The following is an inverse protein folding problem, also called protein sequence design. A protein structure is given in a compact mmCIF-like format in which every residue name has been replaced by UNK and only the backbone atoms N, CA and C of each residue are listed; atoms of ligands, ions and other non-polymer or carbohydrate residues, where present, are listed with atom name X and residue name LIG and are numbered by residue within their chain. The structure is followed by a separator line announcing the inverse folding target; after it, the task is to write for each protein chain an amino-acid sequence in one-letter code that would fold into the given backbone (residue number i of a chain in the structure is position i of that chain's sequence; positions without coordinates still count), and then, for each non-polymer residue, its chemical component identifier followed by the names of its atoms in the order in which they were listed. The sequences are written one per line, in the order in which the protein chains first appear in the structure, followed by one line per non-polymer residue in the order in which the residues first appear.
data_IF_582972492784
#
_entry.id   IF_582972492784
#
_cell.length_a   1.000
_cell.length_b   1.000
_cell.length_c   1.000
_cell.angle_alpha   90.00
_cell.angle_beta   90.00
_cell.angle_gamma   90.00
#
_symmetry.space_group_name_H-M   'P 1'
#
loop_
_entity.id
_entity.type
_entity.pdbx_description
1 polymer ?
#
# COMPACT_ATOMS: atom_id res chain seq x y z
N UNK A 1 48.30 -10.78 -28.26
CA UNK A 1 49.34 -9.39 -27.92
C UNK A 1 48.01 -8.75 -28.10
N UNK A 2 47.82 -7.79 -27.44
CA UNK A 2 46.57 -7.14 -27.27
C UNK A 2 47.41 -5.44 -28.05
N UNK A 3 46.52 -4.94 -28.91
CA UNK A 3 47.10 -3.67 -29.65
C UNK A 3 47.18 -2.49 -28.68
N UNK A 4 47.97 -1.50 -28.68
CA UNK A 4 48.82 -0.31 -27.94
C UNK A 4 48.02 0.68 -28.59
N UNK A 5 47.59 1.77 -27.71
CA UNK A 5 47.56 3.12 -27.81
C UNK A 5 48.86 4.00 -28.23
N UNK A 6 48.42 4.98 -29.29
CA UNK A 6 49.70 5.82 -29.80
C UNK A 6 50.75 6.10 -28.97
N UNK A 7 49.96 6.75 -28.09
CA UNK A 7 51.32 7.15 -26.98
C UNK A 7 52.11 6.43 -26.31
N UNK A 8 51.97 5.30 -26.34
CA UNK A 8 52.53 4.11 -25.66
C UNK A 8 52.37 3.57 -24.12
N UNK A 9 52.79 2.90 -23.79
CA UNK A 9 52.90 2.82 -22.31
C UNK A 9 51.65 1.82 -21.74
N UNK A 10 50.73 1.26 -22.69
CA UNK A 10 50.02 0.23 -22.69
C UNK A 10 50.21 -0.83 -22.21
N UNK A 11 50.17 -1.94 -21.52
CA UNK A 11 50.63 -3.43 -21.03
C UNK A 11 50.40 -4.16 -21.99
N UNK A 12 51.41 -4.84 -23.43
CA UNK A 12 51.49 -5.86 -24.15
C UNK A 12 51.62 -7.25 -23.27
N UNK A 13 50.69 -7.97 -23.26
CA UNK A 13 50.79 -9.23 -22.79
C UNK A 13 51.65 -10.37 -23.86
N UNK A 14 52.56 -11.01 -23.54
CA UNK A 14 53.33 -11.90 -24.73
C UNK A 14 53.73 -13.12 -24.32
N UNK A 15 53.32 -14.33 -25.34
CA UNK A 15 53.24 -15.45 -24.75
C UNK A 15 54.34 -16.16 -25.50
N UNK A 16 55.14 -16.98 -25.30
CA UNK A 16 56.18 -17.33 -25.68
C UNK A 16 57.09 -18.68 -24.98
N UNK A 17 58.09 -18.90 -25.03
CA UNK A 17 58.87 -20.04 -24.39
C UNK A 17 60.10 -19.81 -23.92
N UNK A 18 60.82 -19.74 -22.69
CA UNK A 18 61.84 -19.65 -22.39
C UNK A 18 62.07 -18.51 -22.01
N UNK A 19 61.17 -17.63 -21.56
CA UNK A 19 61.54 -16.22 -21.80
C UNK A 19 61.74 -15.69 -20.15
N UNK A 20 61.76 -15.84 -19.25
CA UNK A 20 62.38 -15.98 -17.70
C UNK A 20 63.75 -16.07 -18.05
N UNK A 21 64.92 -16.57 -18.90
CA UNK A 21 65.93 -16.76 -19.16
C UNK A 21 67.22 -15.32 -19.92
N UNK A 22 66.10 -14.62 -19.80
CA UNK A 22 65.93 -13.02 -20.51
C UNK A 22 66.41 -11.97 -19.35
N UNK A 23 67.27 -11.56 -19.26
CA UNK A 23 67.50 -10.79 -18.32
C UNK A 23 67.08 -9.13 -18.14
N UNK A 24 67.43 -8.77 -19.49
CA UNK A 24 66.70 -7.34 -19.97
C UNK A 24 65.92 -7.51 -20.92
N UNK A 25 65.06 -8.07 -21.11
CA UNK A 25 63.72 -8.07 -22.88
C UNK A 25 63.45 -6.82 -22.84
N UNK A 26 63.51 -6.50 -23.69
CA UNK A 26 62.39 -4.83 -24.10
C UNK A 26 62.02 -5.12 -25.78
N UNK A 27 60.83 -4.42 -25.34
CA UNK A 27 59.98 -4.25 -26.93
C UNK A 27 60.32 -3.14 -27.88
N UNK A 28 60.82 -3.26 -29.06
CA UNK A 28 60.96 -2.24 -30.42
C UNK A 28 59.83 -2.24 -31.24
N UNK A 29 59.91 -1.37 -31.55
CA UNK A 29 58.79 -0.65 -32.82
C UNK A 29 59.23 0.62 -33.83
N UNK A 30 59.21 0.06 -34.67
CA UNK A 30 60.07 1.07 -35.85
C UNK A 30 58.30 1.91 -36.26
N UNK A 31 58.60 3.51 -36.57
CA UNK A 31 57.34 3.85 -37.65
C UNK A 31 58.06 5.07 -37.80
N UNK A 32 57.82 5.52 -39.04
CA UNK A 32 58.05 6.89 -40.16
C UNK A 32 60.01 7.14 -39.62
N UNK A 33 60.74 5.84 -39.40
CA UNK A 33 62.07 6.15 -39.88
C UNK A 33 62.45 6.21 -38.51
N UNK A 34 61.69 6.38 -37.09
CA UNK A 34 62.15 6.34 -36.28
C UNK A 34 62.22 5.11 -35.35
N UNK A 35 62.97 4.53 -34.03
CA UNK A 35 62.51 4.06 -33.43
C UNK A 35 62.58 4.26 -32.15
N UNK A 36 61.19 3.14 -31.66
CA UNK A 36 61.07 3.74 -30.09
C UNK A 36 61.14 2.13 -29.22
N UNK A 37 61.99 1.85 -27.78
CA UNK A 37 61.96 0.83 -27.35
C UNK A 37 61.71 0.91 -25.52
N UNK A 38 60.86 -0.20 -25.35
CA UNK A 38 60.25 0.00 -24.37
C UNK A 38 60.65 -1.02 -23.58
N UNK A 39 60.14 -0.79 -21.98
CA UNK A 39 60.55 -2.07 -20.95
C UNK A 39 59.78 -3.43 -21.06
N UNK A 40 60.47 -4.48 -21.21
CA UNK A 40 59.43 -5.60 -20.83
C UNK A 40 60.14 -5.99 -19.29
N UNK A 41 59.35 -7.24 -18.47
CA UNK A 41 59.18 -7.87 -17.74
C UNK A 41 58.52 -9.50 -17.73
N UNK A 42 59.91 -10.39 -17.20
CA UNK A 42 59.42 -11.78 -17.69
C UNK A 42 58.02 -12.02 -16.28
N UNK A 43 56.98 -12.66 -16.81
CA UNK A 43 56.28 -13.37 -15.58
C UNK A 43 57.02 -14.79 -15.35
N UNK A 44 56.88 -15.37 -16.50
CA UNK A 44 56.83 -16.95 -16.26
C UNK A 44 57.82 -17.48 -17.43
N UNK A 45 58.10 -18.12 -17.71
CA UNK A 45 58.75 -19.06 -18.96
C UNK A 45 57.92 -18.77 -20.10
N UNK A 46 57.16 -18.82 -19.85
CA UNK A 46 55.89 -18.72 -21.41
C UNK A 46 55.47 -17.22 -21.40
N UNK A 47 55.64 -16.19 -20.48
CA UNK A 47 54.93 -15.01 -20.62
C UNK A 47 55.76 -14.02 -19.82
N UNK A 48 55.76 -12.83 -20.95
CA UNK A 48 56.32 -11.37 -20.57
C UNK A 48 55.58 -10.73 -20.52
N UNK A 49 55.42 -9.42 -19.57
CA UNK A 49 54.49 -8.37 -19.60
C UNK A 49 55.36 -6.90 -20.33
N UNK A 50 55.19 -6.49 -21.36
CA UNK A 50 55.81 -5.50 -22.19
C UNK A 50 55.34 -4.11 -21.78
N UNK A 51 55.61 -2.84 -21.61
CA UNK A 51 55.12 -1.83 -21.73
C UNK A 51 55.40 -1.07 -23.45
N UNK A 52 54.24 -1.31 -23.87
CA UNK A 52 54.13 -0.50 -25.60
C UNK A 52 54.91 0.63 -25.53
N UNK A 53 55.92 0.53 -26.27
CA UNK A 53 57.00 1.62 -27.02
C UNK A 53 55.84 3.25 -27.69
N UNK A 54 55.82 4.39 -27.27
CA UNK A 54 55.07 5.12 -28.14
C UNK A 54 55.81 5.73 -29.27
N UNK A 55 55.04 5.40 -30.12
CA UNK A 55 55.11 5.76 -31.85
C UNK A 55 55.87 7.22 -32.24
N UNK A 56 55.54 8.18 -31.05
CA UNK A 56 55.96 9.68 -31.69
C UNK A 56 56.17 9.82 -30.38
N UNK A 57 56.91 11.11 -29.87
CA UNK A 57 57.36 11.67 -28.88
C UNK A 57 56.69 13.02 -28.48
N UNK A 58 55.19 13.31 -29.63
CA UNK A 58 55.02 14.71 -29.23
C UNK A 58 53.34 13.79 -29.14
N UNK A 59 52.61 14.03 -28.13
CA UNK A 59 51.24 14.21 -28.14
C UNK A 59 50.00 15.23 -29.29
N UNK A 60 50.24 14.97 -30.35
CA UNK A 60 48.62 15.61 -31.16
C UNK A 60 47.54 14.68 -30.48
N UNK A 61 46.60 15.78 -29.35
CA UNK A 61 45.22 15.57 -29.45
C UNK A 61 44.31 15.88 -31.10
N UNK A 62 43.21 14.75 -31.16
CA UNK A 62 42.88 14.60 -32.10
C UNK A 62 42.77 14.06 -33.43
N UNK A 63 44.35 13.11 -33.68
CA UNK A 63 44.27 12.31 -35.26
C UNK A 63 43.37 11.00 -34.50
N UNK A 64 42.61 10.69 -35.07
CA UNK A 64 41.56 9.64 -34.98
C UNK A 64 42.08 8.59 -36.15
N UNK A 65 42.81 7.93 -36.95
CA UNK A 65 43.70 7.50 -37.67
C UNK A 65 44.26 6.40 -37.00
N UNK A 66 43.74 4.98 -37.14
CA UNK A 66 45.05 4.14 -36.74
C UNK A 66 46.07 4.01 -37.70
N UNK A 67 46.83 3.54 -36.47
CA UNK A 67 48.88 3.61 -37.02
C UNK A 67 49.35 2.08 -37.11
N UNK A 68 49.65 1.72 -38.48
CA UNK A 68 50.81 0.46 -38.59
C UNK A 68 51.58 1.03 -38.59
N UNK A 69 52.12 -0.10 -37.36
CA UNK A 69 53.79 0.12 -37.15
C UNK A 69 54.66 -0.56 -38.48
N UNK A 70 56.02 0.06 -38.58
CA UNK A 70 56.49 -0.39 -40.27
C UNK A 70 57.04 -1.48 -39.67
N UNK A 71 57.79 -1.57 -38.06
CA UNK A 71 58.64 -2.44 -37.85
C UNK A 71 58.46 -3.48 -36.01
N UNK A 72 57.95 -4.23 -36.16
CA UNK A 72 57.87 -4.41 -34.58
C UNK A 72 58.75 -5.62 -34.39
N UNK A 73 59.37 -5.50 -33.10
CA UNK A 73 60.35 -6.79 -32.73
C UNK A 73 60.31 -6.94 -31.02
N UNK A 74 61.36 -7.76 -30.67
CA UNK A 74 61.30 -7.44 -29.34
C UNK A 74 63.49 -7.82 -29.25
N UNK A 75 64.24 -7.07 -28.37
CA UNK A 75 65.45 -7.06 -28.26
C UNK A 75 65.85 -8.08 -26.87
N UNK A 76 65.80 -9.11 -27.07
CA UNK A 76 66.10 -10.03 -26.13
C UNK A 76 67.52 -10.30 -26.62
N UNK A 77 68.65 -10.06 -25.66
CA UNK A 77 70.24 -9.82 -25.52
C UNK A 77 70.82 -10.11 -27.14
N UNK A 78 70.97 -10.93 -27.62
CA UNK A 78 71.55 -11.10 -29.04
C UNK A 78 71.04 -12.23 -30.01
N UNK A 79 69.64 -12.17 -29.52
CA UNK A 79 68.91 -12.30 -30.88
C UNK A 79 68.41 -12.13 -31.74
N UNK A 80 69.14 -11.85 -32.74
CA UNK A 80 68.50 -11.34 -33.94
C UNK A 80 67.46 -11.22 -34.42
N UNK A 81 66.91 -13.04 -34.79
CA UNK A 81 65.73 -13.46 -34.92
C UNK A 81 64.08 -12.45 -34.30
N UNK A 82 64.42 -12.09 -33.79
CA UNK A 82 63.55 -11.40 -32.99
C UNK A 82 63.19 -9.84 -32.99
N UNK A 83 64.39 -9.59 -33.17
CA UNK A 83 64.18 -7.84 -33.69
C UNK A 83 63.21 -7.64 -35.10
N UNK A 84 62.98 -8.65 -35.83
CA UNK A 84 61.75 -7.83 -36.62
C UNK A 84 61.05 -9.43 -36.76
N UNK A 85 59.71 -9.04 -36.10
CA UNK A 85 58.47 -10.13 -36.10
C UNK A 85 57.83 -9.78 -37.40
N UNK A 86 57.72 -10.98 -38.27
CA UNK A 86 56.95 -10.29 -39.63
C UNK A 86 55.76 -10.96 -39.63
N UNK A 87 55.02 -11.37 -38.64
CA UNK A 87 53.43 -12.68 -38.56
C UNK A 87 52.62 -11.85 -38.32
N UNK A 88 52.19 -10.46 -37.78
CA UNK A 88 51.33 -9.99 -37.80
C UNK A 88 51.13 -8.01 -38.07
N UNK A 89 50.29 -7.88 -39.13
CA UNK A 89 50.35 -5.95 -38.85
C UNK A 89 50.44 -5.42 -37.16
N UNK A 90 51.51 -4.81 -36.70
CA UNK A 90 50.93 -4.49 -35.44
C UNK A 90 50.20 -3.60 -35.36
N UNK A 91 49.16 -2.74 -34.63
CA UNK A 91 48.63 -1.75 -35.33
C UNK A 91 48.43 -0.66 -33.63
N UNK A 92 48.60 0.80 -34.24
CA UNK A 92 48.17 1.12 -32.91
C UNK A 92 47.03 2.12 -32.91
N UNK A 93 46.00 1.98 -31.81
CA UNK A 93 44.95 2.86 -32.01
C UNK A 93 44.89 4.31 -31.16
N UNK A 94 44.33 5.45 -31.89
CA UNK A 94 44.03 6.65 -31.30
C UNK A 94 44.08 7.12 -30.05
N UNK A 95 44.73 7.55 -29.16
CA UNK A 95 44.61 7.53 -27.81
C UNK A 95 43.12 8.27 -27.09
N UNK A 96 42.48 8.09 -26.55
CA UNK A 96 41.62 8.77 -25.96
C UNK A 96 41.74 10.32 -25.61
N UNK A 97 40.30 10.72 -26.17
CA UNK A 97 40.39 12.22 -26.15
C UNK A 97 39.43 12.86 -25.35
N UNK A 98 39.34 13.75 -24.62
CA UNK A 98 38.34 14.33 -23.36
C UNK A 98 37.93 15.53 -23.84
N UNK A 99 36.30 15.98 -24.22
CA UNK A 99 36.05 17.42 -24.17
C UNK A 99 36.28 17.91 -22.63
N UNK A 100 36.36 19.58 -22.57
CA UNK A 100 36.36 20.27 -21.34
C UNK A 100 35.17 19.90 -20.58
N UNK A 101 35.39 19.69 -19.37
CA UNK A 101 33.94 19.53 -18.42
C UNK A 101 33.05 20.69 -18.58
N UNK A 102 33.10 21.78 -19.25
CA UNK A 102 32.57 23.07 -18.72
C UNK A 102 33.09 24.19 -19.55
N UNK A 103 32.21 24.91 -20.85
CA UNK A 103 32.96 25.92 -21.24
C UNK A 103 33.60 27.21 -20.47
N UNK A 104 33.17 27.12 -18.96
CA UNK A 104 33.78 28.05 -18.15
C UNK A 104 34.98 27.29 -17.67
N UNK A 105 35.32 26.07 -17.71
CA UNK A 105 36.22 25.20 -16.92
C UNK A 105 36.19 24.56 -15.45
N UNK A 106 34.91 25.11 -14.97
CA UNK A 106 34.62 24.61 -13.85
C UNK A 106 32.95 23.90 -13.97
N UNK A 107 32.90 23.13 -13.76
CA UNK A 107 31.61 22.11 -13.41
C UNK A 107 30.64 22.17 -12.52
N UNK A 108 29.31 22.93 -11.90
CA UNK A 108 28.96 23.39 -11.14
C UNK A 108 27.89 21.73 -10.75
N UNK A 109 28.45 20.62 -9.62
CA UNK A 109 27.65 19.62 -9.70
C UNK A 109 26.69 19.28 -8.28
N UNK A 110 25.50 19.31 -8.27
CA UNK A 110 25.03 19.23 -6.98
C UNK A 110 25.36 17.89 -6.39
N UNK A 111 25.23 17.75 -5.30
CA UNK A 111 25.61 16.32 -4.68
C UNK A 111 25.30 14.93 -4.68
N UNK A 112 25.35 14.27 -4.84
CA UNK A 112 25.00 13.09 -5.43
C UNK A 112 24.59 12.28 -6.43
N UNK A 113 24.82 13.68 -7.61
CA UNK A 113 25.36 13.43 -9.24
C UNK A 113 26.04 13.34 -9.82
N UNK A 114 26.29 11.97 -11.01
CA UNK A 114 27.28 11.67 -11.31
C UNK A 114 28.00 12.66 -12.48
N UNK A 115 29.29 12.60 -12.32
CA UNK A 115 29.95 12.83 -13.16
C UNK A 115 30.34 12.67 -14.82
N UNK A 116 29.64 13.52 -15.50
CA UNK A 116 29.90 13.06 -16.82
C UNK A 116 31.18 13.32 -17.99
N UNK A 117 32.14 12.54 -17.99
CA UNK A 117 33.40 13.04 -18.48
C UNK A 117 32.72 12.58 -20.33
N UNK A 118 32.54 13.41 -21.07
CA UNK A 118 32.89 13.25 -22.46
C UNK A 118 33.86 12.74 -23.55
N UNK A 119 33.73 11.82 -24.24
CA UNK A 119 35.44 11.70 -25.23
C UNK A 119 35.26 10.66 -26.08
N UNK A 120 36.31 10.65 -26.85
CA UNK A 120 36.22 9.72 -28.00
C UNK A 120 37.29 8.65 -28.52
N UNK A 121 37.34 8.02 -28.71
CA UNK A 121 38.14 6.77 -28.80
C UNK A 121 38.59 6.18 -27.46
N UNK A 122 37.15 5.76 -26.50
CA UNK A 122 37.25 5.61 -25.32
C UNK A 122 37.11 3.66 -25.43
N UNK A 123 36.80 2.84 -26.16
CA UNK A 123 37.02 1.74 -26.31
C UNK A 123 37.28 1.17 -27.57
N UNK A 124 38.59 0.97 -27.80
CA UNK A 124 39.01 0.70 -28.98
C UNK A 124 38.35 -0.72 -29.31
N UNK A 125 37.73 -0.93 -31.07
CA UNK A 125 37.83 -2.30 -31.44
C UNK A 125 39.15 -2.90 -31.57
N UNK A 126 39.51 -3.45 -30.69
CA UNK A 126 40.66 -4.40 -30.17
C UNK A 126 40.27 -5.91 -30.68
N UNK A 127 41.09 -6.52 -31.37
CA UNK A 127 40.92 -8.09 -31.92
C UNK A 127 41.30 -8.83 -30.27
N UNK A 128 40.30 -8.91 -29.71
CA UNK A 128 40.45 -9.79 -28.14
C UNK A 128 39.89 -9.16 -27.03
N UNK A 129 39.08 -8.20 -26.93
CA UNK A 129 38.04 -7.60 -26.06
C UNK A 129 38.96 -6.97 -24.55
N UNK A 130 39.78 -6.63 -25.02
CA UNK A 130 41.08 -6.07 -23.76
C UNK A 130 40.26 -4.66 -23.69
N UNK A 131 39.74 -4.28 -22.37
CA UNK A 131 39.66 -2.88 -22.27
C UNK A 131 40.64 -2.48 -21.52
N UNK A 132 40.49 -0.88 -21.45
CA UNK A 132 41.61 -0.13 -21.40
C UNK A 132 41.44 -0.03 -19.42
N UNK A 133 42.85 -0.06 -18.56
CA UNK A 133 42.12 0.68 -17.39
C UNK A 133 42.11 1.52 -17.30
N UNK A 134 40.89 1.97 -17.29
CA UNK A 134 40.67 4.13 -17.17
C UNK A 134 40.88 4.50 -15.39
N UNK A 135 41.16 5.55 -14.84
CA UNK A 135 41.14 5.84 -13.40
C UNK A 135 41.46 6.97 -13.50
N UNK A 136 39.98 7.60 -12.68
CA UNK A 136 39.51 9.06 -12.43
C UNK A 136 39.80 9.19 -11.43
N UNK A 137 40.58 10.71 -11.02
CA UNK A 137 40.81 10.85 -9.79
C UNK A 137 39.93 12.47 -9.80
N UNK A 138 39.32 12.85 -8.65
CA UNK A 138 38.55 13.75 -8.53
C UNK A 138 39.63 14.62 -7.25
N UNK A 139 40.60 15.82 -7.76
CA UNK A 139 41.10 15.93 -6.37
C UNK A 139 42.53 14.67 -6.34
N UNK A 140 42.84 13.79 -5.10
CA UNK A 140 43.67 13.03 -5.08
C UNK A 140 43.08 11.58 -4.62
N UNK A 141 41.52 11.75 -4.84
CA UNK A 141 40.86 10.73 -4.33
C UNK A 141 40.38 9.83 -5.66
N UNK A 142 40.34 8.42 -5.84
CA UNK A 142 39.95 7.74 -7.04
C UNK A 142 38.09 7.71 -6.84
N UNK A 143 37.57 8.30 -8.18
CA UNK A 143 36.23 7.77 -8.24
C UNK A 143 36.01 6.48 -8.65
N UNK A 144 34.61 6.12 -8.67
CA UNK A 144 34.06 4.62 -9.03
C UNK A 144 33.37 5.17 -10.26
N UNK A 145 33.52 4.37 -11.30
CA UNK A 145 33.82 5.25 -12.86
C UNK A 145 32.66 3.87 -13.30
N UNK A 146 32.13 4.20 -14.75
CA UNK A 146 31.36 3.05 -15.28
C UNK A 146 31.91 3.73 -16.96
N UNK A 147 32.36 3.11 -17.61
CA UNK A 147 33.10 3.42 -19.38
C UNK A 147 31.88 2.35 -20.28
N UNK A 148 31.57 4.00 -20.64
CA UNK A 148 31.08 3.84 -21.88
C UNK A 148 31.74 4.10 -23.88
N UNK A 149 31.25 3.66 -24.45
CA UNK A 149 31.97 4.09 -25.89
C UNK A 149 32.22 5.87 -26.04
N UNK A 150 31.33 6.51 -25.57
CA UNK A 150 31.39 7.83 -26.00
C UNK A 150 31.34 8.66 -24.40
N UNK A 151 31.67 7.71 -23.61
CA UNK A 151 31.26 8.56 -21.88
C UNK A 151 31.93 7.84 -21.00
N UNK A 152 32.78 8.71 -19.90
CA UNK A 152 32.79 7.52 -18.50
C UNK A 152 31.98 8.34 -17.67
N UNK A 153 31.40 7.86 -17.04
CA UNK A 153 30.28 8.39 -15.80
C UNK A 153 31.16 7.63 -14.24
N UNK A 154 31.74 8.80 -13.87
CA UNK A 154 32.73 9.05 -12.58
C UNK A 154 31.36 9.31 -11.35
N UNK A 155 31.02 8.58 -10.16
CA UNK A 155 30.47 8.91 -8.84
C UNK A 155 31.43 10.14 -8.17
N UNK A 156 30.84 11.11 -7.86
CA UNK A 156 31.62 11.81 -6.94
C UNK A 156 32.34 11.02 -5.71
N UNK A 157 32.96 11.42 -4.99
CA UNK A 157 33.78 10.94 -3.66
C UNK A 157 32.90 11.84 -2.65
N UNK A 158 32.82 11.87 -1.77
CA UNK A 158 32.24 12.69 -0.41
C UNK A 158 33.19 13.90 -0.30
N UNK A 159 33.41 15.03 -1.00
CA UNK A 159 34.48 15.68 -0.92
C UNK A 159 33.71 17.30 -1.40
N UNK A 160 33.41 17.77 -0.47
CA UNK A 160 33.47 19.60 -1.06
C UNK A 160 34.19 20.45 -0.96
N UNK A 161 33.52 21.44 -2.15
CA UNK A 161 34.79 22.74 -2.78
C UNK A 161 34.98 22.46 -3.87
N UNK A 162 36.00 23.33 -4.86
CA UNK A 162 36.33 23.22 -6.07
C UNK A 162 37.46 22.07 -6.32
N UNK A 163 37.76 21.34 -7.04
CA UNK A 163 38.42 19.72 -6.80
C UNK A 163 38.89 19.89 -8.89
N UNK A 164 39.92 19.42 -8.80
CA UNK A 164 40.56 19.23 -9.99
C UNK A 164 40.29 17.69 -10.61
N UNK A 165 39.38 17.47 -11.86
CA UNK A 165 39.53 16.15 -12.74
C UNK A 165 40.73 15.49 -13.41
N UNK A 166 41.23 14.75 -12.80
CA UNK A 166 42.17 13.95 -13.46
C UNK A 166 41.95 12.57 -14.06
N UNK A 167 42.49 12.18 -15.09
CA UNK A 167 41.58 11.14 -16.11
C UNK A 167 43.44 9.74 -16.36
N UNK A 168 43.84 9.08 -15.88
CA UNK A 168 44.67 8.11 -16.28
C UNK A 168 44.61 6.99 -16.99
N UNK A 169 45.43 6.60 -17.94
CA UNK A 169 45.02 5.51 -18.63
C UNK A 169 46.47 5.31 -19.29
N UNK A 170 46.72 3.78 -18.57
CA UNK A 170 47.82 3.18 -18.48
C UNK A 170 49.05 4.70 -17.75
N UNK A 171 49.64 4.61 -19.22
CA UNK A 171 50.64 5.91 -18.87
C UNK A 171 50.29 7.28 -19.33
N UNK A 172 49.33 7.04 -19.43
CA UNK A 172 49.07 8.95 -20.03
C UNK A 172 47.86 9.50 -19.28
N UNK A 173 48.00 10.67 -18.76
CA UNK A 173 47.45 11.72 -17.66
C UNK A 173 46.87 12.84 -18.38
N UNK A 174 45.11 13.01 -18.35
CA UNK A 174 44.44 14.30 -18.70
C UNK A 174 43.85 14.81 -17.51
N UNK A 175 43.75 15.71 -17.78
CA UNK A 175 43.06 17.26 -17.00
C UNK A 175 42.00 18.13 -17.66
N UNK A 176 40.55 17.37 -17.63
CA UNK A 176 39.96 17.90 -18.70
C UNK A 176 39.10 19.07 -17.91
N UNK A 177 39.19 19.24 -16.58
CA UNK A 177 38.79 20.61 -15.85
C UNK A 177 38.52 20.11 -14.26
N UNK A 178 38.10 21.48 -13.81
CA UNK A 178 37.91 20.70 -12.07
C UNK A 178 36.21 21.02 -12.12
N UNK A 179 35.93 20.26 -11.05
CA UNK A 179 34.12 20.26 -10.35
C UNK A 179 34.09 21.62 -9.19
N UNK A 180 32.86 21.38 -8.94
CA UNK A 180 32.54 22.31 -7.98
C UNK A 180 31.49 21.45 -7.38
N UNK A 181 32.04 21.00 -6.28
CA UNK A 181 30.48 19.86 -5.32
C UNK A 181 29.74 21.36 -4.10
N UNK A 182 28.84 21.49 -4.46
CA UNK A 182 28.34 22.25 -3.42
C UNK A 182 27.98 21.31 -2.33
N UNK A 183 27.71 21.73 -1.10
CA UNK A 183 27.89 21.56 0.19
C UNK A 183 26.29 21.56 0.20
N UNK A 184 25.17 20.47 0.65
CA UNK A 184 23.70 20.17 1.03
C UNK A 184 23.60 21.69 1.64
N UNK A 185 23.33 22.98 1.18
CA UNK A 185 22.38 23.90 2.45
C UNK A 185 21.55 23.13 3.30
N UNK A 186 21.15 21.99 3.79
CA UNK A 186 20.19 22.24 4.51
C UNK A 186 19.68 23.36 5.18
N UNK A 187 18.27 24.24 4.37
CA UNK A 187 18.18 25.07 5.09
C UNK A 187 18.84 26.43 5.30
N UNK A 188 19.00 27.66 4.64
CA UNK A 188 19.27 28.72 4.92
C UNK A 188 18.60 29.34 5.88
N UNK A 189 19.82 30.36 6.86
CA UNK A 189 19.13 30.90 8.28
C UNK A 189 17.94 31.50 7.94
N UNK A 190 17.35 32.45 7.11
CA UNK A 190 16.37 32.72 6.75
C UNK A 190 15.32 32.20 6.50
N UNK A 191 15.28 30.34 5.90
CA UNK A 191 14.39 29.49 5.99
C UNK A 191 13.62 29.24 7.22
N UNK A 192 14.83 29.39 8.38
CA UNK A 192 14.01 28.56 9.40
C UNK A 192 12.85 29.88 10.34
N UNK A 193 13.64 30.96 10.26
CA UNK A 193 12.70 32.04 10.35
C UNK A 193 11.54 32.08 9.85
N UNK A 194 11.00 32.34 8.98
CA UNK A 194 9.96 32.18 8.14
C UNK A 194 9.42 30.61 8.73
N UNK A 195 9.60 29.36 9.03
CA UNK A 195 9.03 28.41 9.31
C UNK A 195 8.79 28.95 10.91
N UNK A 196 9.65 29.01 11.80
CA UNK A 196 9.87 29.77 12.79
C UNK A 196 8.13 30.45 13.41
N UNK A 197 7.84 31.19 12.21
CA UNK A 197 7.32 32.20 12.37
C UNK A 197 5.92 31.99 11.81
N UNK A 198 5.41 30.95 10.54
CA UNK A 198 4.77 30.95 10.17
C UNK A 198 3.91 29.22 11.10
N UNK A 199 4.73 28.68 11.64
CA UNK A 199 4.57 27.45 12.93
C UNK A 199 3.82 28.49 14.13
N UNK A 200 4.35 29.26 14.57
CA UNK A 200 4.12 29.84 15.80
C UNK A 200 2.37 30.85 15.57
N UNK A 201 2.14 31.70 14.49
CA UNK A 201 1.27 31.92 13.77
C UNK A 201 0.18 30.70 14.04
N UNK A 202 0.41 29.84 13.31
CA UNK A 202 -0.33 28.68 13.32
C UNK A 202 -0.77 28.15 14.75
N UNK A 203 0.37 27.72 15.36
CA UNK A 203 0.11 27.92 17.20
C UNK A 203 -0.73 28.65 18.12
N UNK A 204 -0.74 29.97 17.36
CA UNK A 204 -1.32 30.58 18.60
C UNK A 204 -3.46 30.27 17.97
N UNK A 205 -3.01 30.24 16.57
CA UNK A 205 -4.70 30.04 15.96
C UNK A 205 -4.87 29.15 16.66
N UNK A 206 -4.53 28.14 16.86
CA UNK A 206 -5.09 26.47 17.06
C UNK A 206 -5.50 27.01 18.94
N UNK A 207 -4.85 27.44 19.58
CA UNK A 207 -4.89 28.13 20.79
C UNK A 207 -6.33 28.84 20.77
N UNK A 208 -6.68 29.50 20.35
CA UNK A 208 -7.91 30.33 20.51
C UNK A 208 -8.63 30.28 19.61
N UNK A 209 -8.91 28.94 18.71
CA UNK A 209 -9.86 27.35 18.36
C UNK A 209 -10.03 27.10 19.52
N UNK A 210 -8.93 26.67 20.32
CA UNK A 210 -9.34 25.83 21.56
C UNK A 210 -10.22 26.31 22.85
N UNK A 211 -9.57 27.71 23.17
CA UNK A 211 -10.13 28.55 23.73
C UNK A 211 -11.97 29.15 23.45
N UNK A 212 -12.19 29.39 22.20
CA UNK A 212 -13.48 29.21 21.96
C UNK A 212 -14.35 28.45 22.00
N UNK A 213 -13.99 26.83 21.74
CA UNK A 213 -14.31 25.45 21.68
C UNK A 213 -14.77 25.55 23.41
N UNK A 214 -13.47 25.49 23.98
CA UNK A 214 -13.72 25.26 25.53
C UNK A 214 -15.19 26.12 26.37
N UNK A 215 -15.12 27.28 25.83
CA UNK A 215 -16.11 28.82 26.10
C UNK A 215 -17.40 28.59 25.25
N UNK A 216 -17.63 27.93 24.60
CA UNK A 216 -18.62 27.60 24.14
C UNK A 216 -18.91 26.25 24.69
N UNK A 217 -18.51 25.16 24.64
CA UNK A 217 -18.61 23.67 25.40
C UNK A 217 -19.31 24.25 26.91
N UNK A 218 -18.41 25.08 27.56
CA UNK A 218 -18.82 25.73 29.13
C UNK A 218 -20.28 26.47 29.16
N UNK A 219 -19.97 27.41 27.87
CA UNK A 219 -21.94 27.50 27.69
C UNK A 219 -23.10 26.48 27.34
N UNK A 220 -22.54 25.55 26.61
CA UNK A 220 -23.61 24.63 26.50
C UNK A 220 -23.93 23.65 27.86
N UNK A 221 -22.75 23.02 28.53
CA UNK A 221 -22.68 22.96 29.73
C UNK A 221 -24.02 23.12 30.54
N UNK A 222 -23.74 25.01 30.34
CA UNK A 222 -24.73 25.76 31.61
C UNK A 222 -26.00 25.71 30.54
N UNK A 223 -26.17 25.74 29.89
CA UNK A 223 -27.62 25.59 29.40
C UNK A 223 -28.10 23.79 29.45
N UNK A 224 -27.29 23.04 29.35
CA UNK A 224 -28.21 21.66 30.19
C UNK A 224 -28.19 21.58 31.31
N UNK A 225 -27.32 22.37 32.24
CA UNK A 225 -27.83 21.98 33.70
C UNK A 225 -28.72 23.23 34.03
N UNK A 226 -29.19 24.20 33.49
CA UNK A 226 -30.43 25.31 33.33
C UNK A 226 -31.67 24.01 33.28
N UNK A 227 -31.59 23.46 32.13
CA UNK A 227 -32.60 22.78 31.85
C UNK A 227 -32.92 21.81 32.99
N UNK A 228 -31.95 21.00 33.40
CA UNK A 228 -32.36 20.13 33.90
C UNK A 228 -32.94 20.85 35.16
N UNK A 229 -32.07 21.83 35.99
CA UNK A 229 -32.69 22.57 37.34
C UNK A 229 -33.80 23.20 37.20
N UNK A 230 -34.48 23.38 35.82
CA UNK A 230 -35.78 23.73 35.52
C UNK A 230 -36.63 22.28 35.89
N UNK A 231 -36.31 21.32 35.20
CA UNK A 231 -36.94 20.15 35.47
C UNK A 231 -37.12 19.85 36.74
N UNK A 232 -36.03 19.91 37.51
CA UNK A 232 -36.57 18.86 39.12
C UNK A 232 -37.44 20.03 39.52
N UNK A 233 -37.08 21.97 38.96
CA UNK A 233 -37.63 22.82 39.94
C UNK A 233 -39.56 22.27 39.70
N UNK A 234 -39.73 22.32 38.18
CA UNK A 234 -40.79 21.72 37.80
C UNK A 234 -41.49 20.38 38.39
N UNK A 235 -40.75 19.21 38.26
CA UNK A 235 -41.23 17.86 38.83
C UNK A 235 -41.56 18.12 40.11
N UNK A 236 -40.55 19.25 41.34
CA UNK A 236 -40.79 19.29 42.55
C UNK A 236 -42.13 20.12 42.78
N UNK A 237 -42.48 20.67 42.10
CA UNK A 237 -44.17 21.35 42.27
C UNK A 237 -45.18 20.67 41.18
N UNK A 238 -45.31 19.77 40.36
CA UNK A 238 -46.02 18.90 39.76
C UNK A 238 -46.35 17.17 40.87
N UNK A 239 -45.37 17.33 41.71
CA UNK A 239 -45.15 15.97 42.52
C UNK A 239 -45.92 16.35 43.48
N UNK A 240 -46.15 17.31 44.40
CA UNK A 240 -46.78 17.72 45.08
C UNK A 240 -48.59 18.37 44.24
N UNK A 241 -48.81 18.65 43.39
CA UNK A 241 -50.29 18.65 42.53
C UNK A 241 -50.33 17.21 42.28
N UNK A 242 -49.67 16.42 41.57
CA UNK A 242 -49.98 14.50 41.60
C UNK A 242 -50.47 14.60 42.89
N UNK A 243 -49.48 14.11 44.11
CA UNK A 243 -50.11 13.83 45.73
C UNK A 243 -51.41 13.94 46.27
N UNK A 244 -51.65 15.75 45.77
CA UNK A 244 -52.54 16.30 45.96
C UNK A 244 -54.28 15.41 45.34
N UNK A 245 -53.90 15.53 43.87
CA UNK A 245 -54.62 15.32 42.28
C UNK A 245 -54.71 13.38 43.42
N UNK A 246 -53.72 13.01 43.34
CA UNK A 246 -53.51 11.21 43.84
C UNK A 246 -54.57 11.13 45.22
N UNK A 247 -54.45 11.57 46.46
CA UNK A 247 -55.19 11.89 47.25
C UNK A 247 -56.71 11.91 46.96
N UNK A 248 -56.93 12.81 46.01
CA UNK A 248 -58.32 13.21 45.88
C UNK A 248 -58.88 11.93 45.24
N UNK A 249 -58.33 11.56 44.17
CA UNK A 249 -58.72 9.95 43.27
C UNK A 249 -58.59 8.85 44.06
N UNK A 250 -57.32 8.81 45.31
CA UNK A 250 -57.92 7.67 45.53
C UNK A 250 -59.11 7.31 46.94
N UNK A 251 -59.40 8.75 47.36
CA UNK A 251 -60.77 9.06 48.07
C UNK A 251 -62.05 8.46 47.03
N UNK A 252 -61.95 9.22 45.73
CA UNK A 252 -62.80 8.76 45.18
C UNK A 252 -63.13 7.45 44.33
N UNK A 253 -61.79 6.87 44.22
CA UNK A 253 -62.14 5.29 43.77
C UNK A 253 -62.17 4.43 44.85
N UNK A 254 -61.69 4.51 46.17
CA UNK A 254 -62.26 3.60 47.54
C UNK A 254 -63.67 3.97 47.35
N UNK A 255 -64.42 5.21 47.51
CA UNK A 255 -65.56 5.19 47.36
C UNK A 255 -66.61 4.35 46.33
N UNK A 256 -66.12 4.90 44.90
CA UNK A 256 -67.00 3.95 43.93
C UNK A 256 -66.27 2.42 43.80
N UNK A 257 -65.33 2.17 44.67
CA UNK A 257 -64.40 0.70 44.67
C UNK A 257 -65.84 -0.11 46.19
N UNK A 258 -65.52 0.72 47.03
CA UNK A 258 -66.91 0.87 48.19
C UNK A 258 -68.43 0.70 47.61
N UNK A 259 -68.60 1.05 46.80
CA UNK A 259 -69.90 0.79 46.31
C UNK A 259 -69.90 -0.67 45.14
N UNK A 260 -69.19 -0.96 44.55
CA UNK A 260 -68.66 -2.12 43.80
C UNK A 260 -68.17 -3.14 44.67
N UNK A 261 -67.63 -3.45 46.07
CA UNK A 261 -67.16 -4.05 46.95
C UNK A 261 -68.95 -4.81 47.36
N UNK A 262 -69.79 -4.20 46.96
CA UNK A 262 -71.65 -5.14 47.32
C UNK A 262 -71.80 -5.33 45.47
N UNK A 263 -70.80 -5.04 44.92
CA UNK A 263 -71.68 -5.92 43.41
C UNK A 263 -70.28 -7.00 42.79
N UNK A 264 -69.26 -6.84 43.25
CA UNK A 264 -68.20 -7.42 42.55
C UNK A 264 -67.56 -6.83 40.62
N UNK A 265 -66.11 -6.61 41.37
CA UNK A 265 -65.90 -6.17 39.31
C UNK A 265 -66.52 -6.84 38.77
N UNK A 266 -67.08 -6.34 37.67
CA UNK A 266 -67.34 -7.10 36.78
C UNK A 266 -66.93 -7.91 35.78
N UNK A 267 -66.34 -8.69 35.58
CA UNK A 267 -65.52 -9.78 34.96
C UNK A 267 -66.36 -10.20 33.80
N UNK A 268 -65.37 -10.35 32.88
CA UNK A 268 -66.25 -10.75 31.80
C UNK A 268 -65.81 -12.49 31.34
N UNK A 269 -66.97 -13.08 31.26
CA UNK A 269 -66.43 -14.45 31.18
C UNK A 269 -65.54 -14.96 30.00
N UNK A 270 -65.10 -15.85 30.45
CA UNK A 270 -63.53 -16.44 29.54
C UNK A 270 -63.93 -16.16 28.11
N UNK A 271 -64.93 -16.88 27.53
CA UNK A 271 -65.47 -17.04 26.32
C UNK A 271 -65.49 -15.69 25.98
N UNK A 272 -65.94 -14.64 26.11
CA UNK A 272 -66.38 -13.07 25.94
C UNK A 272 -65.12 -12.63 25.69
N UNK A 273 -64.20 -12.93 26.89
CA UNK A 273 -62.41 -11.98 27.20
C UNK A 273 -61.50 -12.83 25.71
N UNK A 274 -61.64 -14.00 25.53
CA UNK A 274 -61.12 -14.46 24.69
C UNK A 274 -61.28 -14.28 23.56
N UNK A 275 -62.62 -14.21 22.89
CA UNK A 275 -62.86 -13.66 21.77
C UNK A 275 -62.70 -11.84 21.41
N UNK A 276 -62.77 -11.43 22.32
CA UNK A 276 -62.36 -9.82 22.28
C UNK A 276 -60.78 -9.73 22.24
N UNK A 277 -59.99 -10.84 22.74
CA UNK A 277 -58.20 -10.47 22.55
C UNK A 277 -58.40 -10.81 20.91
N UNK A 278 -58.82 -12.32 20.24
CA UNK A 278 -58.36 -13.07 19.39
C UNK A 278 -59.25 -12.34 18.31
N UNK A 279 -60.45 -11.37 18.61
CA UNK A 279 -61.07 -11.09 16.93
C UNK A 279 -61.59 -9.68 18.14
N UNK A 280 -61.17 -8.85 17.77
CA UNK A 280 -60.70 -7.49 18.47
C UNK A 280 -62.18 -6.84 17.81
N UNK A 281 -63.17 -6.20 18.19
CA UNK A 281 -63.95 -5.37 17.17
C UNK A 281 -64.89 -6.59 16.27
N UNK A 282 -64.85 -7.53 16.93
CA UNK A 282 -66.00 -8.39 16.27
C UNK A 282 -66.96 -8.87 17.45
N UNK A 283 -68.04 -8.72 17.53
CA UNK A 283 -68.56 -9.22 19.13
C UNK A 283 -69.91 -10.11 18.90
N UNK A 284 -69.53 -10.45 17.27
CA UNK A 284 -70.57 -11.83 16.87
C UNK A 284 -69.45 -12.58 15.87
N UNK A 285 -68.41 -12.99 16.44
CA UNK A 285 -67.50 -14.17 15.42
C UNK A 285 -68.27 -15.24 15.28
N UNK A 286 -68.57 -15.84 13.79
CA UNK A 286 -68.84 -17.53 13.71
C UNK A 286 -68.50 -18.72 13.89
N UNK A 287 -67.21 -18.35 14.69
CA UNK A 287 -66.95 -19.46 15.91
C UNK A 287 -67.33 -19.36 17.20
N UNK A 288 -68.16 -18.48 17.33
CA UNK A 288 -69.51 -18.77 18.37
C UNK A 288 -70.96 -19.57 17.65
N UNK A 289 -71.27 -19.94 16.78
CA UNK A 289 -72.45 -19.70 16.38
C UNK A 289 -71.64 -21.51 15.63
N UNK A 290 -72.87 -22.02 16.06
CA UNK A 290 -73.15 -23.60 15.17
C UNK A 290 -73.16 -23.75 13.82
N UNK A 291 -72.25 -24.71 13.33
CA UNK A 291 -71.75 -24.35 11.58
C UNK A 291 -73.18 -24.41 11.01
N UNK A 292 -73.67 -23.47 10.48
CA UNK A 292 -74.97 -23.56 9.94
C UNK A 292 -74.74 -23.50 8.62
N UNK A 293 -74.48 -25.05 7.93
CA UNK A 293 -74.73 -25.88 6.62
C UNK A 293 -75.97 -25.85 6.23
N UNK A 294 -76.74 -25.11 5.43
CA UNK A 294 -78.27 -26.09 5.04
C UNK A 294 -78.11 -26.68 3.76
N UNK A 295 -78.44 -28.03 3.93
CA UNK A 295 -78.97 -28.73 2.99
C UNK A 295 -78.00 -30.43 2.91
N UNK A 296 -77.56 -30.91 1.14
CA UNK A 296 -77.11 -32.32 0.62
C UNK A 296 -75.82 -31.86 0.55
N UNK A 297 -74.84 -31.06 0.91
CA UNK A 297 -74.08 -30.88 1.16
C UNK A 297 -72.92 -30.62 2.38
N UNK A 298 -73.92 -30.30 3.47
CA UNK A 298 -73.29 -30.65 4.75
C UNK A 298 -72.30 -31.71 5.09
N UNK A 299 -72.76 -32.89 4.95
CA UNK A 299 -71.93 -34.24 5.08
C UNK A 299 -70.58 -34.24 4.80
N UNK A 300 -70.78 -33.62 3.25
CA UNK A 300 -69.27 -33.23 2.54
C UNK A 300 -68.51 -32.64 3.65
N UNK A 301 -69.29 -31.46 3.23
CA UNK A 301 -68.20 -30.45 4.17
C UNK A 301 -68.06 -30.41 5.71
N UNK A 302 -68.67 -31.37 6.49
CA UNK A 302 -68.00 -31.72 7.59
C UNK A 302 -66.99 -32.55 7.92
N UNK A 303 -66.89 -33.56 6.56
CA UNK A 303 -66.03 -34.81 6.41
C UNK A 303 -64.66 -34.07 6.06
N UNK A 304 -65.00 -33.14 5.62
CA UNK A 304 -63.65 -32.39 5.24
C UNK A 304 -62.58 -31.55 6.41
N UNK A 305 -63.69 -31.02 6.90
CA UNK A 305 -63.43 -30.46 8.44
C UNK A 305 -62.71 -31.19 9.48
N UNK A 306 -63.56 -32.81 9.24
CA UNK A 306 -63.10 -33.15 10.43
C UNK A 306 -61.54 -33.80 10.15
N UNK A 307 -61.15 -34.07 8.54
CA UNK A 307 -60.21 -34.21 7.71
C UNK A 307 -59.31 -33.10 7.99
N UNK A 308 -59.55 -32.01 7.86
CA UNK A 308 -58.60 -30.79 8.10
C UNK A 308 -58.31 -30.93 9.58
N UNK A 309 -59.20 -31.11 10.45
CA UNK A 309 -58.81 -30.62 11.90
C UNK A 309 -57.98 -32.22 12.30
N UNK A 310 -58.17 -33.26 11.58
CA UNK A 310 -57.19 -34.29 11.72
C UNK A 310 -55.56 -33.68 11.21
N UNK A 311 -55.24 -33.06 10.14
CA UNK A 311 -53.88 -32.44 9.64
C UNK A 311 -53.75 -31.20 10.49
N UNK A 312 -54.20 -30.62 10.91
CA UNK A 312 -53.95 -29.40 11.89
C UNK A 312 -53.92 -30.20 13.56
N UNK A 313 -54.11 -31.33 13.39
CA UNK A 313 -53.39 -31.90 14.75
C UNK A 313 -52.04 -32.66 14.33
N UNK A 314 -51.34 -32.52 13.16
CA UNK A 314 -50.40 -33.01 12.90
C UNK A 314 -48.99 -31.71 12.93
N UNK A 315 -48.29 -32.07 13.52
CA UNK A 315 -47.14 -31.16 13.82
C UNK A 315 -46.52 -30.37 12.93
N UNK A 316 -45.83 -31.23 12.04
CA UNK A 316 -45.26 -30.88 10.48
C UNK A 316 -46.27 -30.58 9.64
N UNK A 317 -47.41 -30.39 9.29
CA UNK A 317 -48.25 -30.39 8.55
C UNK A 317 -48.64 -28.40 9.23
N UNK A 318 -49.08 -28.13 10.61
CA UNK A 318 -49.43 -26.70 10.81
C UNK A 318 -47.85 -26.05 10.42
N UNK A 319 -46.97 -26.49 10.90
CA UNK A 319 -45.16 -25.49 10.86
C UNK A 319 -44.95 -25.26 9.58
N UNK A 320 -45.34 -26.46 8.19
CA UNK A 320 -45.13 -26.54 6.89
C UNK A 320 -46.90 -25.48 6.47
N UNK A 321 -47.55 -25.38 7.01
CA UNK A 321 -48.82 -24.49 6.58
C UNK A 321 -48.69 -23.39 6.79
N UNK A 322 -48.14 -23.10 8.24
CA UNK A 322 -47.46 -21.13 8.55
C UNK A 322 -46.60 -20.40 8.10
N UNK A 323 -45.36 -21.48 7.71
CA UNK A 323 -44.49 -21.05 6.76
C UNK A 323 -44.76 -21.00 5.27
N UNK A 324 -45.67 -21.47 4.96
CA UNK A 324 -45.85 -21.46 3.49
C UNK A 324 -46.79 -20.10 3.18
N UNK A 325 -47.80 -19.72 4.53
CA UNK A 325 -48.84 -18.68 4.37
C UNK A 325 -47.61 -17.36 4.37
N UNK A 326 -46.72 -17.48 5.44
CA UNK A 326 -45.57 -16.24 5.96
C UNK A 326 -44.72 -16.21 4.98
N UNK A 327 -44.46 -16.86 3.88
CA UNK A 327 -43.52 -16.97 2.74
C UNK A 327 -44.39 -15.61 1.42
N UNK A 328 -45.73 -15.89 1.46
CA UNK A 328 -46.34 -14.96 0.32
C UNK A 328 -46.50 -13.56 0.71
N UNK A 329 -45.68 -13.10 -0.86
CA UNK A 329 -45.76 -11.25 0.02
C UNK A 329 -46.88 -10.70 -0.30
N UNK A 330 -48.16 -11.58 -0.52
CA UNK A 330 -49.61 -10.98 -0.40
C UNK A 330 -50.31 -11.22 1.08
N UNK A 331 -49.07 -11.99 1.78
CA UNK A 331 -50.52 -11.86 3.02
C UNK A 331 -49.81 -10.84 4.60
N UNK A 332 -50.24 -10.25 4.40
CA UNK A 332 -50.25 -8.50 5.58
C UNK A 332 -50.19 -9.26 6.63
N UNK A 333 -50.15 -8.15 7.47
CA UNK A 333 -49.93 -8.18 8.79
C UNK A 333 -51.76 -8.95 9.39
N UNK A 334 -52.14 -8.17 9.36
CA UNK A 334 -54.02 -8.43 9.30
C UNK A 334 -54.26 -10.00 9.51
N UNK A 335 -54.30 -10.42 7.97
CA UNK A 335 -54.04 -11.89 7.73
C UNK A 335 -53.31 -12.82 8.77
N UNK A 336 -52.31 -12.61 8.91
CA UNK A 336 -51.36 -13.53 9.87
C UNK A 336 -51.96 -13.36 11.40
N UNK A 337 -52.22 -11.98 12.31
CA UNK A 337 -53.26 -12.06 13.19
C UNK A 337 -54.30 -12.58 12.74
N UNK A 338 -55.01 -13.20 11.92
CA UNK A 338 -56.73 -13.24 12.15
C UNK A 338 -56.00 -15.46 11.86
N UNK A 339 -55.22 -15.58 10.83
CA UNK A 339 -55.29 -16.76 10.59
C UNK A 339 -54.04 -17.70 12.02
N UNK A 340 -53.53 -16.65 12.85
CA UNK A 340 -53.20 -17.39 14.27
C UNK A 340 -54.29 -17.27 15.16
N UNK A 341 -55.41 -16.26 15.28
CA UNK A 341 -56.67 -16.52 16.29
C UNK A 341 -56.97 -18.07 15.74
N UNK A 342 -57.35 -17.86 14.51
CA UNK A 342 -58.00 -19.24 13.82
C UNK A 342 -57.25 -20.64 14.59
N UNK A 343 -56.37 -20.81 14.23
CA UNK A 343 -55.34 -21.41 14.59
C UNK A 343 -55.20 -21.76 16.67
N UNK A 344 -55.08 -20.59 17.16
CA UNK A 344 -55.28 -20.73 17.95
C UNK A 344 -56.69 -21.03 19.08
N UNK A 345 -58.30 -20.64 18.14
CA UNK A 345 -59.20 -21.38 18.73
C UNK A 345 -59.60 -22.49 18.20
N UNK A 346 -58.99 -23.08 17.14
CA UNK A 346 -59.31 -24.53 16.80
C UNK A 346 -58.47 -25.91 17.44
N UNK A 347 -57.12 -24.98 17.89
CA UNK A 347 -56.31 -25.80 19.04
C UNK A 347 -56.76 -25.79 20.27
N UNK A 348 -57.54 -24.96 21.04
CA UNK A 348 -58.00 -24.34 22.09
C UNK A 348 -58.01 -25.61 22.83
N UNK A 349 -58.46 -26.63 22.51
CA UNK A 349 -58.80 -28.11 23.31
C UNK A 349 -56.95 -28.88 23.67
N UNK A 350 -56.23 -28.22 22.84
CA UNK A 350 -54.88 -29.04 23.37
C UNK A 350 -53.60 -27.92 23.21
N UNK A 351 -53.78 -26.91 24.41
CA UNK A 351 -52.90 -25.92 24.75
C UNK A 351 -51.53 -26.56 24.34
N UNK A 352 -51.25 -27.75 25.27
CA UNK A 352 -49.30 -28.37 25.23
C UNK A 352 -49.29 -28.60 23.83
N UNK A 353 -49.94 -29.04 23.19
CA UNK A 353 -49.70 -28.98 21.55
C UNK A 353 -49.30 -28.01 20.52
N UNK A 354 -50.13 -26.63 20.80
CA UNK A 354 -49.79 -25.54 20.43
C UNK A 354 -48.43 -24.46 21.21
N UNK A 355 -48.39 -25.06 21.94
CA UNK A 355 -47.68 -24.48 23.11
C UNK A 355 -46.15 -25.19 22.46
N UNK A 356 -45.65 -26.18 21.85
CA UNK A 356 -44.52 -27.22 20.90
C UNK A 356 -44.80 -26.09 20.01
N UNK A 357 -45.60 -26.12 18.87
CA UNK A 357 -45.58 -25.27 17.73
C UNK A 357 -45.38 -24.27 18.42
N UNK A 358 -45.84 -22.87 18.87
CA UNK A 358 -45.04 -22.20 19.43
C UNK A 358 -43.71 -22.21 19.63
N UNK A 359 -43.29 -22.81 20.40
CA UNK A 359 -41.61 -22.67 20.85
C UNK A 359 -41.00 -22.91 19.74
N UNK A 360 -41.05 -24.19 18.97
CA UNK A 360 -40.35 -24.33 17.60
C UNK A 360 -40.60 -22.96 16.51
N UNK A 361 -41.85 -22.54 16.41
CA UNK A 361 -41.61 -21.44 15.84
C UNK A 361 -41.02 -20.10 15.94
N UNK A 362 -40.52 -19.91 17.22
CA UNK A 362 -40.02 -18.62 18.02
C UNK A 362 -38.69 -19.18 17.89
N UNK A 363 -38.31 -20.29 17.93
CA UNK A 363 -37.26 -20.86 18.24
C UNK A 363 -36.45 -20.24 16.50
N UNK A 364 -37.32 -21.02 15.03
CA UNK A 364 -37.04 -20.49 13.88
C UNK A 364 -36.75 -19.07 13.75
N UNK A 365 -38.27 -18.16 13.89
CA UNK A 365 -37.69 -16.85 14.11
C UNK A 365 -36.58 -16.27 14.45
N UNK A 366 -36.06 -16.67 16.29
CA UNK A 366 -34.93 -16.06 16.71
C UNK A 366 -33.56 -16.68 15.59
N UNK A 367 -33.62 -17.58 15.22
CA UNK A 367 -32.20 -18.36 14.41
C UNK A 367 -32.33 -17.30 12.97
N UNK A 368 -33.61 -17.12 12.40
CA UNK A 368 -33.33 -16.11 10.87
C UNK A 368 -32.98 -14.99 11.20
N UNK A 369 -33.62 -14.35 12.76
CA UNK A 369 -33.05 -12.65 12.77
C UNK A 369 -31.90 -13.14 13.15
N UNK A 370 -31.22 -14.03 13.57
CA UNK A 370 -29.54 -13.81 14.44
C UNK A 370 -28.77 -14.14 12.95
N UNK A 371 -29.03 -14.91 11.85
CA UNK A 371 -28.41 -15.25 10.22
C UNK A 371 -28.63 -14.01 9.70
N UNK A 372 -29.73 -12.95 9.77
CA UNK A 372 -30.30 -11.62 9.20
C UNK A 372 -29.42 -10.03 9.57
N UNK A 373 -28.35 -10.87 10.56
CA UNK A 373 -27.46 -10.24 11.47
C UNK A 373 -28.73 -8.86 11.77
N UNK A 374 -29.71 -8.59 12.42
CA UNK A 374 -31.01 -8.31 12.78
C UNK A 374 -30.31 -7.82 14.24
N UNK A 375 -30.37 -6.26 14.86
CA UNK A 375 -29.74 -6.30 16.13
C UNK A 375 -30.82 -7.07 16.90
N UNK A 376 -30.45 -7.66 17.84
CA UNK A 376 -31.15 -8.09 19.11
C UNK A 376 -32.40 -8.06 19.94
N UNK A 377 -32.18 -6.25 20.37
CA UNK A 377 -33.25 -5.43 21.02
C UNK A 377 -34.42 -5.10 19.89
N UNK A 378 -34.24 -5.82 18.57
CA UNK A 378 -35.33 -5.68 17.71
C UNK A 378 -36.09 -6.72 17.57
N UNK A 379 -35.74 -7.61 18.12
CA UNK A 379 -36.46 -8.86 18.00
C UNK A 379 -37.91 -8.74 18.73
N UNK A 380 -39.09 -9.08 18.76
CA UNK A 380 -40.39 -9.50 18.81
C UNK A 380 -41.40 -8.17 19.10
N UNK A 381 -40.66 -6.75 18.31
CA UNK A 381 -40.55 -5.43 18.50
C UNK A 381 -42.36 -5.26 17.28
N UNK A 382 -42.41 -5.82 16.60
CA UNK A 382 -43.26 -5.64 15.42
C UNK A 382 -43.74 -7.17 14.67
#
# INVERSE_FOLDING_TARGET
MNDPLQHGHTTLTVTGTNLDVVQEPRVRVRYGGRESVNVCRAVNSTSICCSAPPLTAEFSPGQDSVKQADEFGFIFNNVRALLTYNSTSFVYFPNPAFEQLSVSGVLEQKPGSPIILKGRNLVPPASGGSKLNYTVLVGDVPCLITVSETQLLCEPPPLTGQHRVTIQVGGLHLSPGSVHIQSDSLLTLPAIFSIAAGGGLLFVIVILVLIAYRRKSHENDLTLKRLHMQMDNLESRVALECKEAFAELQTDINELTSDLDRAGIPHLDYRNYVMRILFPGMDDHPVLRELEVAGCGQQRVEKALKQLGQLVNNKTFVLSFIRTLELQRSFSMRDRGYVASLIMTALHNRLEFITDVLKQLLSELIAKSMESKNHPKLLLRR
#
